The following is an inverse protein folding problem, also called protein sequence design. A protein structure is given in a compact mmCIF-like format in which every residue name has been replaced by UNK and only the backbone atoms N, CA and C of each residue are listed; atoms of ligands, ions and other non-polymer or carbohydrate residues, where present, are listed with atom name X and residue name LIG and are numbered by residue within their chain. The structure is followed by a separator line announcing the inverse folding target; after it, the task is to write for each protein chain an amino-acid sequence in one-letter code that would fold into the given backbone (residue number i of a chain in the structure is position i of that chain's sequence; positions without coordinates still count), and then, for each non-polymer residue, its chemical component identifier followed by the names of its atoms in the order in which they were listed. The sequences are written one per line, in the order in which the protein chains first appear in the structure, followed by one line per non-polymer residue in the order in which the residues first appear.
data_IF_891757722489
#
_entry.id   IF_891757722489
#
_cell.length_a   1.000
_cell.length_b   1.000
_cell.length_c   1.000
_cell.angle_alpha   90.00
_cell.angle_beta   90.00
_cell.angle_gamma   90.00
#
_symmetry.space_group_name_H-M   'P 1'
#
loop_
_entity.id
_entity.type
_entity.pdbx_description
1 polymer ?
#
# COMPACT_ATOMS: atom_id res chain seq x y z
N UNK A 1 -2.30 -6.04 -19.84
CA UNK A 1 -2.94 -7.31 -20.20
C UNK A 1 -1.74 -8.04 -19.64
N UNK A 2 -2.05 -8.76 -18.56
CA UNK A 2 -1.60 -10.16 -17.61
C UNK A 2 -2.16 -10.23 -16.42
N UNK A 3 -2.95 -11.31 -16.85
CA UNK A 3 -3.38 -12.09 -16.28
C UNK A 3 -2.66 -13.33 -16.51
N UNK A 4 -1.67 -13.42 -15.34
CA UNK A 4 -1.00 -14.31 -15.21
C UNK A 4 -1.86 -15.10 -13.62
N UNK A 5 -2.67 -15.83 -13.80
CA UNK A 5 -3.73 -16.23 -13.16
C UNK A 5 -3.15 -17.65 -12.21
N UNK A 6 -1.71 -17.94 -12.56
CA UNK A 6 -1.41 -19.16 -11.96
C UNK A 6 -0.10 -18.85 -12.07
N UNK A 7 0.63 -17.65 -11.21
CA UNK A 7 1.83 -17.82 -10.41
C UNK A 7 1.29 -18.77 -9.01
N UNK A 8 1.40 -19.91 -8.59
CA UNK A 8 1.42 -21.26 -8.33
C UNK A 8 3.28 -21.12 -8.09
N UNK A 9 3.22 -20.46 -6.64
CA UNK A 9 4.28 -20.55 -5.88
C UNK A 9 5.12 -21.57 -5.87
N UNK A 10 5.90 -22.25 -5.72
CA UNK A 10 6.36 -23.02 -4.74
C UNK A 10 6.50 -23.46 -3.51
N UNK A 11 6.61 -24.46 -2.66
CA UNK A 11 6.61 -24.37 -0.96
C UNK A 11 7.31 -23.08 -0.27
N UNK A 12 6.43 -22.18 0.71
CA UNK A 12 7.63 -21.42 1.40
C UNK A 12 8.49 -22.38 2.37
N UNK A 13 9.73 -21.59 2.67
CA UNK A 13 10.32 -21.80 3.70
C UNK A 13 11.03 -20.85 4.46
N UNK A 14 10.89 -20.11 3.93
CA UNK A 14 11.21 -18.48 4.87
C UNK A 14 10.55 -17.67 4.64
N UNK A 15 9.72 -17.01 6.01
CA UNK A 15 8.26 -16.08 5.90
C UNK A 15 8.91 -14.86 6.87
N UNK A 16 8.48 -13.64 5.92
CA UNK A 16 8.75 -12.78 6.90
C UNK A 16 7.56 -12.32 7.78
N UNK A 17 7.69 -11.71 8.59
CA UNK A 17 6.75 -11.21 9.76
C UNK A 17 6.70 -9.47 9.68
N UNK A 18 5.59 -8.70 9.65
CA UNK A 18 5.63 -7.01 9.49
C UNK A 18 4.81 -6.74 10.66
N UNK A 19 4.72 -6.26 11.87
CA UNK A 19 3.91 -6.30 12.98
C UNK A 19 3.31 -4.90 13.51
N UNK A 20 2.20 -4.48 13.74
CA UNK A 20 1.94 -3.05 13.87
C UNK A 20 2.27 -3.08 15.50
N UNK A 21 3.18 -2.58 16.17
CA UNK A 21 3.71 -2.31 17.41
C UNK A 21 2.74 -2.10 18.54
N UNK A 22 1.46 -1.01 17.77
CA UNK A 22 0.55 0.31 18.25
C UNK A 22 -0.25 -1.10 19.20
N UNK A 23 -0.77 -1.86 18.65
CA UNK A 23 -1.95 -2.97 18.94
C UNK A 23 -1.42 -3.76 20.09
N UNK A 24 -2.22 -3.33 21.09
CA UNK A 24 -2.11 -4.41 22.44
C UNK A 24 -2.74 -6.09 22.12
N UNK A 25 -1.69 -7.00 22.54
CA UNK A 25 -1.78 -8.47 22.73
C UNK A 25 -1.42 -8.98 21.44
N UNK A 26 -0.49 -8.17 20.59
CA UNK A 26 -0.44 -8.68 19.25
C UNK A 26 1.37 -9.84 19.07
N UNK A 27 1.67 -9.99 20.27
CA UNK A 27 2.65 -10.62 20.55
C UNK A 27 2.59 -12.29 20.51
N UNK A 28 1.20 -12.27 21.25
CA UNK A 28 0.18 -13.80 21.23
C UNK A 28 0.00 -14.54 19.36
N UNK A 29 -0.38 -13.17 18.73
CA UNK A 29 -0.74 -13.42 17.65
C UNK A 29 0.64 -13.84 16.91
N UNK A 30 1.73 -12.94 16.99
CA UNK A 30 2.95 -13.12 16.45
C UNK A 30 3.50 -14.86 17.07
N UNK A 31 3.40 -15.07 18.37
CA UNK A 31 3.67 -16.34 18.90
C UNK A 31 3.22 -17.73 18.11
N UNK A 32 1.80 -17.64 18.35
CA UNK A 32 1.10 -18.27 17.03
C UNK A 32 1.28 -18.89 15.70
N UNK A 33 1.39 -17.85 15.23
CA UNK A 33 1.75 -17.83 13.71
C UNK A 33 3.21 -17.97 13.80
N UNK A 34 4.34 -18.12 14.36
CA UNK A 34 5.42 -18.66 14.65
C UNK A 34 5.75 -20.00 14.67
N UNK A 35 4.63 -20.54 15.59
CA UNK A 35 4.35 -21.99 16.51
C UNK A 35 4.05 -22.77 14.82
N UNK A 36 3.19 -21.91 14.27
CA UNK A 36 2.85 -22.82 12.91
C UNK A 36 3.27 -22.84 11.71
N UNK A 37 4.02 -22.20 11.49
CA UNK A 37 5.25 -21.98 10.63
C UNK A 37 6.40 -22.90 10.63
N UNK A 38 6.86 -22.78 12.08
CA UNK A 38 7.97 -23.67 12.42
C UNK A 38 7.74 -24.80 12.50
N UNK A 39 6.48 -24.92 13.06
CA UNK A 39 5.52 -26.75 13.23
C UNK A 39 5.03 -27.70 11.50
N UNK A 40 5.84 -26.87 10.45
CA UNK A 40 5.45 -26.73 9.16
C UNK A 40 7.24 -26.88 8.56
N UNK A 41 8.30 -26.69 9.76
CA UNK A 41 9.24 -26.69 9.38
C UNK A 41 10.06 -25.32 8.17
N UNK A 42 9.35 -24.38 8.25
CA UNK A 42 10.09 -23.54 7.47
C UNK A 42 10.23 -22.44 8.81
N UNK A 43 11.16 -20.93 8.32
CA UNK A 43 12.15 -20.45 9.14
C UNK A 43 10.91 -19.17 9.18
N UNK A 44 10.47 -18.53 10.48
CA UNK A 44 10.27 -17.26 10.55
C UNK A 44 11.35 -15.93 10.77
N UNK A 45 11.03 -14.91 10.49
CA UNK A 45 11.83 -13.94 10.32
C UNK A 45 11.11 -13.30 10.78
N UNK A 46 11.00 -11.90 11.93
CA UNK A 46 10.15 -10.95 12.87
C UNK A 46 11.05 -10.03 12.57
N UNK A 47 10.70 -8.95 12.07
CA UNK A 47 10.66 -7.52 12.63
C UNK A 47 9.63 -6.51 12.85
N UNK A 48 10.02 -6.10 13.90
CA UNK A 48 9.04 -4.86 14.91
C UNK A 48 10.03 -4.47 16.00
N UNK A 49 9.62 -3.97 16.97
CA UNK A 49 10.11 -3.38 18.20
C UNK A 49 10.34 -4.48 19.12
N UNK A 50 11.40 -4.59 19.80
CA UNK A 50 11.38 -5.22 21.59
C UNK A 50 10.12 -4.98 22.69
N UNK A 51 9.60 -3.81 22.19
CA UNK A 51 8.46 -3.71 22.75
C UNK A 51 7.56 -4.28 22.66
N UNK A 52 6.96 -5.05 21.47
CA UNK A 52 6.29 -5.91 20.84
C UNK A 52 5.90 -6.59 21.85
N UNK A 53 6.24 -7.14 22.64
CA UNK A 53 5.97 -8.51 23.43
C UNK A 53 6.26 -9.63 23.08
N UNK A 54 7.01 -9.44 21.69
CA UNK A 54 7.86 -10.61 20.94
C UNK A 54 8.89 -11.05 21.73
N UNK A 55 8.68 -12.35 22.26
CA UNK A 55 10.23 -12.94 23.31
C UNK A 55 10.80 -13.37 22.33
N UNK A 56 11.73 -12.83 21.62
CA UNK A 56 12.18 -13.47 20.59
C UNK A 56 13.36 -12.87 19.49
N UNK A 57 14.37 -13.14 18.87
CA UNK A 57 15.42 -11.95 17.97
C UNK A 57 14.50 -11.59 17.16
N UNK A 58 14.28 -10.58 16.85
CA UNK A 58 14.35 -9.49 15.76
C UNK A 58 14.91 -9.24 14.83
N UNK A 59 15.12 -8.59 13.71
CA UNK A 59 16.12 -8.98 12.24
C UNK A 59 15.10 -7.25 11.95
N UNK A 60 16.34 -6.70 11.36
CA UNK A 60 16.30 -5.44 10.71
C UNK A 60 15.37 -5.32 8.91
N UNK A 61 14.53 -4.43 8.70
CA UNK A 61 13.75 -4.65 7.49
C UNK A 61 14.48 -4.98 6.17
N UNK A 62 16.01 -4.86 6.07
CA UNK A 62 16.66 -5.06 5.18
C UNK A 62 16.94 -6.78 5.01
N UNK A 63 17.20 -6.96 6.17
CA UNK A 63 17.37 -8.68 6.00
C UNK A 63 16.18 -9.27 6.29
N UNK A 64 15.25 -9.15 6.61
CA UNK A 64 13.93 -9.62 6.13
C UNK A 64 13.63 -9.34 4.97
N UNK A 65 13.63 -8.15 4.42
CA UNK A 65 12.98 -8.11 2.65
C UNK A 65 14.24 -9.06 1.79
N UNK A 66 15.65 -8.57 2.16
CA UNK A 66 16.48 -9.51 1.75
C UNK A 66 16.38 -11.05 1.74
N UNK A 67 16.02 -12.14 2.65
CA UNK A 67 15.68 -13.45 3.04
C UNK A 67 14.71 -13.84 2.85
N UNK A 68 13.42 -13.29 3.19
CA UNK A 68 12.08 -13.68 3.40
C UNK A 68 11.50 -13.78 1.61
N UNK A 69 10.69 -15.13 1.97
CA UNK A 69 10.42 -15.38 0.14
C UNK A 69 8.81 -15.04 0.20
N UNK A 70 8.26 -14.16 1.27
CA UNK A 70 6.89 -14.16 1.36
C UNK A 70 6.91 -12.89 2.56
N UNK A 71 5.81 -12.00 2.94
CA UNK A 71 6.26 -11.17 3.96
C UNK A 71 4.37 -11.49 4.11
N UNK A 72 4.15 -11.62 5.96
CA UNK A 72 3.31 -11.83 6.34
C UNK A 72 2.79 -10.24 7.33
N UNK A 73 1.82 -9.62 6.74
CA UNK A 73 1.71 -8.32 7.48
C UNK A 73 0.68 -8.35 8.27
N UNK A 74 0.76 -8.72 9.84
CA UNK A 74 0.01 -8.72 10.60
C UNK A 74 -0.59 -7.07 11.54
N UNK A 75 -1.97 -6.90 10.83
CA UNK A 75 -2.06 -5.31 11.13
C UNK A 75 -3.39 -4.74 10.58
N UNK A 76 -3.45 -3.92 10.16
CA UNK A 76 -4.38 -3.31 9.22
C UNK A 76 -3.78 -2.76 8.17
N UNK A 77 -4.90 -1.96 6.87
CA UNK A 77 -4.32 -1.25 5.63
C UNK A 77 -2.97 -0.59 5.60
N UNK A 78 -2.66 -0.48 7.07
CA UNK A 78 -1.34 1.00 6.92
C UNK A 78 0.14 -0.56 7.12
N UNK A 79 -0.59 -1.79 8.02
CA UNK A 79 1.02 -2.38 8.23
C UNK A 79 0.94 -2.81 6.40
N UNK A 80 0.02 -3.56 5.88
CA UNK A 80 0.12 -3.71 4.81
C UNK A 80 0.33 -2.63 3.55
N UNK A 81 0.34 -1.56 4.01
CA UNK A 81 0.95 -0.11 3.16
C UNK A 81 2.47 -0.10 3.36
N UNK A 82 3.21 -0.85 4.56
CA UNK A 82 4.70 -0.36 4.83
C UNK A 82 4.82 -1.29 4.47
N UNK A 83 3.89 -3.02 4.54
CA UNK A 83 4.88 -4.23 3.93
C UNK A 83 5.10 -4.37 2.28
N UNK A 84 4.77 -3.22 1.76
CA UNK A 84 4.55 -3.04 0.23
C UNK A 84 5.10 -2.09 -0.15
N UNK A 85 6.18 -1.12 1.18
CA UNK A 85 6.85 -0.03 0.69
C UNK A 85 8.33 -0.98 0.82
N UNK A 86 8.58 -1.83 1.53
CA UNK A 86 9.99 -2.95 2.29
C UNK A 86 9.79 -3.57 0.81
N UNK A 87 9.24 -4.10 0.20
CA UNK A 87 9.44 -5.24 -0.98
C UNK A 87 9.06 -4.22 -2.45
N UNK A 88 9.12 -3.39 -2.41
CA UNK A 88 9.11 -2.96 -3.75
C UNK A 88 9.69 -2.60 -5.28
N UNK A 89 10.77 -3.23 -4.82
CA UNK A 89 11.87 -3.46 -5.13
C UNK A 89 12.24 -4.79 -5.74
N UNK A 90 12.17 -5.79 -4.59
CA UNK A 90 12.11 -7.50 -5.05
C UNK A 90 11.11 -7.42 -5.23
N UNK A 91 9.54 -7.21 -5.28
CA UNK A 91 8.45 -7.65 -5.31
C UNK A 91 8.24 -8.79 -4.68
N UNK A 92 8.35 -9.15 -3.57
CA UNK A 92 8.16 -10.51 -2.49
C UNK A 92 6.64 -9.92 -2.37
N UNK A 93 6.02 -11.58 -2.71
CA UNK A 93 4.23 -11.47 -2.39
C UNK A 93 4.14 -11.12 -0.62
N UNK A 94 2.91 -10.28 -0.28
CA UNK A 94 2.62 -9.89 0.68
C UNK A 94 1.41 -10.79 1.31
N UNK A 95 1.19 -11.86 2.22
CA UNK A 95 -0.31 -11.92 3.05
C UNK A 95 -0.90 -11.23 3.91
N UNK A 96 -1.69 -10.25 3.92
CA UNK A 96 -2.14 -9.06 4.99
C UNK A 96 -3.23 -10.27 5.89
N UNK A 97 -3.05 -10.19 6.84
CA UNK A 97 -3.80 -10.33 8.10
C UNK A 97 -4.55 -9.80 8.67
N UNK A 98 -5.37 -9.44 9.20
CA UNK A 98 -6.60 -8.54 9.72
C UNK A 98 -6.31 -8.68 11.16
N UNK A 99 -5.72 -8.18 12.50
CA UNK A 99 -6.22 -7.98 13.35
C UNK A 99 -7.21 -7.33 13.81
N UNK A 100 -8.33 -6.90 13.72
CA UNK A 100 -9.06 -5.47 14.09
C UNK A 100 -10.39 -5.84 13.15
N UNK A 101 -10.77 -4.66 12.88
CA UNK A 101 -11.98 -4.16 11.97
C UNK A 101 -11.71 -4.65 10.58
N UNK A 102 -12.58 -5.44 10.00
CA UNK A 102 -12.18 -6.01 8.01
C UNK A 102 -11.74 -4.27 7.57
N UNK A 103 -10.51 -4.47 6.65
CA UNK A 103 -10.17 -3.28 5.88
C UNK A 103 -10.40 -3.62 5.09
N UNK A 104 -9.57 -2.94 3.87
CA UNK A 104 -10.01 -2.93 2.90
C UNK A 104 -8.56 -3.43 1.72
N UNK A 105 -7.62 -4.05 2.18
CA UNK A 105 -6.59 -4.81 1.99
C UNK A 105 -6.34 -6.19 2.76
N UNK A 106 -6.54 -6.48 3.72
CA UNK A 106 -6.41 -7.65 4.71
C UNK A 106 -7.32 -9.05 3.75
N UNK A 107 -6.36 -9.86 3.57
CA UNK A 107 -7.40 -10.94 2.89
C UNK A 107 -7.94 -12.52 3.89
N UNK A 108 -7.75 -12.28 5.63
CA UNK A 108 -7.80 -12.99 6.29
C UNK A 108 -8.21 -12.59 7.69
N UNK A 109 -9.18 -12.80 8.07
CA UNK A 109 -9.74 -12.34 9.65
C UNK A 109 -8.44 -13.40 10.85
N UNK A 110 -8.05 -13.02 11.93
CA UNK A 110 -7.26 -14.19 12.71
C UNK A 110 -7.80 -15.14 13.35
N UNK A 111 -9.32 -15.73 12.74
CA UNK A 111 -9.55 -17.37 13.16
C UNK A 111 -9.04 -17.88 11.57
N UNK A 112 -9.07 -17.34 10.60
CA UNK A 112 -8.59 -18.06 9.58
C UNK A 112 -7.08 -18.32 9.38
N UNK A 113 -6.27 -17.81 10.33
CA UNK A 113 -4.74 -17.89 10.60
C UNK A 113 -3.99 -18.99 10.15
N UNK A 114 -4.49 -20.17 11.03
CA UNK A 114 -3.58 -21.68 10.64
C UNK A 114 -4.39 -22.41 9.27
N UNK A 115 -5.41 -22.11 8.59
CA UNK A 115 -5.45 -22.12 7.55
C UNK A 115 -4.84 -21.91 6.20
N UNK A 116 -4.78 -20.25 6.71
CA UNK A 116 -4.38 -19.81 5.68
C UNK A 116 -2.10 -19.91 5.81
N UNK A 117 -2.13 -20.12 6.81
CA UNK A 117 -0.56 -20.78 7.09
C UNK A 117 -0.17 -21.87 6.41
N UNK A 118 -1.01 -22.75 6.11
CA UNK A 118 -0.67 -24.54 5.98
C UNK A 118 -1.03 -23.85 4.38
N UNK A 119 -1.74 -22.93 4.00
CA UNK A 119 -2.48 -23.38 2.71
C UNK A 119 -0.93 -22.66 1.59
N UNK A 120 -0.61 -21.55 2.61
CA UNK A 120 0.59 -20.64 2.54
C UNK A 120 2.30 -21.30 2.37
N UNK A 121 2.66 -22.56 3.22
CA UNK A 121 3.59 -23.28 3.25
C UNK A 121 3.64 -24.80 1.87
N UNK A 122 2.32 -24.93 1.75
CA UNK A 122 1.91 -26.06 0.78
C UNK A 122 2.45 -25.44 -0.74
N UNK A 123 1.98 -24.00 -0.86
CA UNK A 123 2.14 -23.36 -2.14
C UNK A 123 0.98 -23.08 -3.08
N UNK A 124 -0.81 -23.60 -1.77
CA UNK A 124 -1.72 -23.19 -2.19
C UNK A 124 -2.28 -22.29 -2.07
N UNK A 125 -1.92 -20.72 -2.62
CA UNK A 125 -2.17 -19.86 -2.82
C UNK A 125 -1.97 -19.06 -4.13
N UNK A 126 -2.52 -17.97 -4.17
CA UNK A 126 -2.27 -17.24 -5.69
C UNK A 126 -1.89 -16.11 -5.33
N UNK A 127 -1.35 -14.83 -6.26
CA UNK A 127 -0.43 -13.60 -6.15
C UNK A 127 -1.35 -12.79 -6.93
N UNK A 128 -2.02 -11.79 -6.54
CA UNK A 128 -2.55 -10.76 -7.49
C UNK A 128 -1.79 -9.58 -7.13
N UNK A 129 -1.46 -9.29 -8.77
CA UNK A 129 -0.75 -7.65 -8.69
C UNK A 129 -1.65 -6.59 -8.21
N UNK A 130 -1.16 -5.45 -7.91
CA UNK A 130 -1.78 -4.39 -7.29
C UNK A 130 -1.16 -3.57 -8.21
N UNK A 131 -1.92 -2.44 -8.70
CA UNK A 131 -1.29 -1.31 -9.23
C UNK A 131 -0.51 -0.87 -8.17
N UNK A 132 0.72 0.03 -8.39
CA UNK A 132 1.14 1.21 -7.30
C UNK A 132 1.68 2.37 -8.35
N UNK A 133 1.57 3.27 -7.72
CA UNK A 133 1.86 4.73 -8.39
C UNK A 133 3.77 4.85 -7.55
N UNK A 134 4.67 5.75 -8.61
CA UNK A 134 5.59 5.99 -8.45
C UNK A 134 5.52 7.40 -8.82
N UNK A 135 5.80 8.59 -8.17
CA UNK A 135 6.23 10.02 -8.16
C UNK A 135 7.24 10.55 -7.95
N UNK A 136 7.74 11.61 -8.98
CA UNK A 136 9.25 11.65 -8.94
C UNK A 136 8.66 13.42 -8.24
N UNK A 137 8.95 14.11 -7.52
CA UNK A 137 9.56 15.56 -7.00
C UNK A 137 10.86 16.39 -7.13
N UNK A 138 11.58 16.70 -8.31
CA UNK A 138 12.92 17.10 -8.06
C UNK A 138 13.63 16.10 -7.87
N UNK A 139 14.56 15.80 -6.99
CA UNK A 139 15.41 14.72 -6.76
C UNK A 139 14.75 13.11 -5.88
N UNK A 140 13.82 13.49 -5.32
CA UNK A 140 13.04 12.73 -4.32
C UNK A 140 11.82 11.82 -5.30
N UNK A 141 12.42 10.64 -5.11
CA UNK A 141 11.33 9.39 -5.50
C UNK A 141 10.14 9.04 -4.09
N UNK A 142 9.02 8.64 -4.68
CA UNK A 142 8.16 8.58 -3.86
C UNK A 142 7.43 7.18 -4.20
N UNK A 143 7.13 6.23 -3.48
CA UNK A 143 5.74 4.95 -3.96
C UNK A 143 4.79 4.85 -2.80
N UNK A 144 3.54 4.61 -3.77
CA UNK A 144 2.35 4.31 -3.33
C UNK A 144 1.64 2.97 -3.63
N UNK A 145 0.89 2.63 -3.12
CA UNK A 145 -0.12 1.50 -3.20
C UNK A 145 -1.15 2.40 -3.52
N UNK A 146 -1.98 3.39 -2.43
CA UNK A 146 -3.04 3.79 -2.38
C UNK A 146 -3.16 5.23 -3.23
N UNK A 147 -2.21 6.28 -2.66
CA UNK A 147 -2.13 7.68 -3.42
C UNK A 147 -0.90 8.42 -3.60
N UNK A 148 -0.53 9.56 -4.36
CA UNK A 148 0.39 10.09 -4.17
C UNK A 148 -1.04 11.65 -3.72
N UNK A 149 -0.71 11.86 -3.14
CA UNK A 149 -1.33 13.72 -2.84
C UNK A 149 -0.64 14.82 -2.52
N UNK A 150 -0.59 15.62 -3.57
CA UNK A 150 -0.12 17.10 -3.82
C UNK A 150 -0.79 18.00 -2.78
N UNK A 151 -0.47 18.18 -1.49
CA UNK A 151 -1.13 19.27 -0.62
C UNK A 151 -0.71 20.91 -0.85
N UNK A 152 -1.39 21.89 -0.07
CA UNK A 152 -0.63 22.80 0.56
C UNK A 152 -0.76 22.61 1.55
N UNK A 153 0.75 23.18 1.77
CA UNK A 153 1.49 23.20 3.45
C UNK A 153 1.12 23.96 4.48
N UNK A 154 0.33 25.32 4.05
CA UNK A 154 -0.13 26.48 4.86
C UNK A 154 -1.74 26.61 4.66
N UNK A 155 -2.64 26.44 5.92
CA UNK A 155 -3.58 26.21 5.80
C UNK A 155 -4.53 27.79 4.81
N UNK A 156 -4.10 28.87 4.63
CA UNK A 156 -4.81 30.31 4.64
C UNK A 156 -4.68 30.70 2.82
N UNK A 157 -4.05 29.62 2.40
CA UNK A 157 -3.92 30.40 1.10
C UNK A 157 -4.05 29.18 -0.07
N UNK A 158 -4.62 29.38 -1.10
CA UNK A 158 -4.80 28.35 -2.36
C UNK A 158 -3.42 28.28 -3.21
N UNK A 159 -3.49 26.82 -3.53
CA UNK A 159 -2.31 26.52 -4.92
C UNK A 159 -3.23 26.28 -5.89
N UNK A 160 -2.33 27.05 -7.00
CA UNK A 160 -3.03 27.06 -8.78
C UNK A 160 -2.01 25.49 -8.95
N UNK A 161 -2.86 24.51 -9.29
CA UNK A 161 -2.57 22.99 -10.17
C UNK A 161 -2.81 23.02 -11.42
N UNK A 162 -1.61 22.78 -12.07
CA UNK A 162 -1.80 22.61 -13.37
C UNK A 162 -1.67 21.40 -13.90
N UNK A 163 -2.16 20.22 -14.31
CA UNK A 163 -2.33 18.98 -15.03
C UNK A 163 -2.39 18.69 -15.99
N UNK A 164 -1.24 17.29 -16.71
CA UNK A 164 -1.42 16.88 -17.86
C UNK A 164 -1.62 15.66 -17.51
N UNK A 165 -2.00 15.17 -18.94
CA UNK A 165 -1.94 13.23 -18.87
C UNK A 165 -1.62 13.25 -20.42
N UNK A 166 0.16 12.63 -20.04
CA UNK A 166 0.76 12.61 -21.25
C UNK A 166 1.36 13.77 -21.61
N UNK A 167 1.39 14.23 -23.19
CA UNK A 167 0.91 15.27 -23.77
C UNK A 167 0.40 16.41 -23.19
N UNK A 168 -0.86 15.83 -23.03
CA UNK A 168 -2.18 16.36 -23.57
C UNK A 168 -2.28 17.71 -21.79
N UNK A 169 -2.54 18.79 -21.95
CA UNK A 169 -3.32 19.77 -20.42
C UNK A 169 -4.49 19.53 -20.49
N UNK A 170 -4.76 19.23 -19.27
CA UNK A 170 -6.16 19.00 -18.77
C UNK A 170 -7.18 19.56 -17.92
N UNK A 171 -6.43 20.02 -17.19
CA UNK A 171 -6.92 20.83 -16.23
C UNK A 171 -5.76 22.29 -15.52
N UNK A 172 -6.40 23.48 -15.28
CA UNK A 172 -5.57 24.19 -14.36
C UNK A 172 -6.99 24.64 -13.17
N UNK A 173 -6.48 24.23 -11.85
CA UNK A 173 -7.64 25.25 -10.72
C UNK A 173 -6.55 25.18 -9.92
N UNK A 174 -7.80 26.38 -8.89
CA UNK A 174 -7.26 26.62 -7.83
C UNK A 174 -7.85 25.67 -6.35
N UNK A 175 -6.93 25.04 -5.61
CA UNK A 175 -7.80 24.67 -4.85
C UNK A 175 -6.96 23.92 -3.82
N UNK A 176 -7.13 23.14 -2.71
CA UNK A 176 -5.92 22.83 -1.51
C UNK A 176 -5.28 21.55 -1.95
N UNK A 177 -5.57 21.02 -2.87
CA UNK A 177 -4.94 20.59 -3.67
C UNK A 177 -5.23 19.51 -4.41
N UNK A 178 -4.17 18.19 -5.16
CA UNK A 178 -4.40 17.13 -5.90
C UNK A 178 -4.19 15.25 -5.30
N UNK A 179 -5.12 14.75 -5.46
CA UNK A 179 -4.86 12.90 -5.42
C UNK A 179 -4.86 12.30 -6.54
N UNK A 180 -3.75 11.44 -6.73
CA UNK A 180 -3.72 10.73 -7.91
C UNK A 180 -3.60 9.25 -7.39
N UNK A 181 -4.70 8.51 -7.20
CA UNK A 181 -4.82 7.26 -6.60
C UNK A 181 -4.60 5.58 -7.50
N UNK A 182 -4.58 5.13 -7.26
CA UNK A 182 -4.93 3.49 -7.79
C UNK A 182 -6.44 2.63 -7.43
N UNK A 183 -6.52 1.94 -8.06
CA UNK A 183 -7.74 1.73 -7.79
C UNK A 183 -8.19 0.84 -6.51
N UNK A 184 -6.80 0.67 -5.79
CA UNK A 184 -6.68 0.45 -4.50
C UNK A 184 -6.98 1.43 -3.44
N UNK A 185 -6.14 2.49 -3.84
CA UNK A 185 -6.39 3.81 -2.86
C UNK A 185 -7.80 4.30 -2.88
N UNK A 186 -8.80 4.12 -3.87
CA UNK A 186 -10.05 4.69 -4.41
C UNK A 186 -10.94 4.21 -3.33
N UNK A 187 -11.04 4.00 -2.26
CA UNK A 187 -11.36 4.03 -1.00
C UNK A 187 -10.91 4.30 0.31
N UNK A 188 -9.83 5.10 -0.25
CA UNK A 188 -8.88 5.76 0.89
C UNK A 188 -9.48 7.24 1.12
N UNK A 189 -8.39 8.29 0.53
CA UNK A 189 -8.73 9.58 0.75
C UNK A 189 -9.23 10.10 -0.30
N UNK A 190 -8.50 9.38 -1.80
CA UNK A 190 -9.81 9.18 -3.00
C UNK A 190 -11.07 9.52 -2.39
N UNK A 191 -11.35 8.75 -1.86
CA UNK A 191 -13.07 8.25 -1.78
C UNK A 191 -13.55 9.71 -0.89
N UNK A 192 -12.69 10.31 0.21
CA UNK A 192 -12.72 10.91 1.04
C UNK A 192 -13.24 12.73 0.42
N UNK A 193 -12.29 12.60 -0.69
CA UNK A 193 -12.25 13.86 -1.54
C UNK A 193 -13.42 13.91 -2.51
N UNK A 194 -14.06 12.87 -3.24
CA UNK A 194 -15.13 12.40 -3.77
C UNK A 194 -14.99 11.91 -5.14
N UNK A 195 -13.96 10.90 -4.65
CA UNK A 195 -13.26 10.42 -6.20
C UNK A 195 -14.50 9.05 -6.17
N UNK A 196 -14.40 8.39 -7.52
CA UNK A 196 -15.06 7.10 -7.29
C UNK A 196 -14.41 6.04 -6.85
N UNK A 197 -15.40 4.83 -6.78
CA UNK A 197 -14.46 3.88 -5.69
C UNK A 197 -14.16 2.78 -7.26
N UNK A 198 -13.52 2.19 -7.46
CA UNK A 198 -12.89 1.60 -8.54
C UNK A 198 -12.38 0.40 -7.89
N UNK A 199 -12.79 -0.81 -8.64
CA UNK A 199 -12.49 -1.93 -8.68
C UNK A 199 -10.89 -2.51 -8.69
N UNK A 200 -10.19 -3.16 -7.54
CA UNK A 200 -8.81 -3.16 -7.72
C UNK A 200 -8.03 -3.97 -9.01
N UNK A 201 -8.34 -4.77 -10.02
CA UNK A 201 -8.09 -5.18 -11.14
C UNK A 201 -8.25 -4.23 -12.32
N UNK A 202 -8.71 -3.12 -11.82
CA UNK A 202 -8.46 -2.05 -13.23
C UNK A 202 -7.49 -1.24 -13.49
N UNK A 203 -7.00 -1.46 -14.56
CA UNK A 203 -5.33 -0.79 -15.21
C UNK A 203 -6.15 0.87 -15.27
N UNK A 204 -6.41 1.94 -14.29
CA UNK A 204 -6.78 3.07 -14.36
C UNK A 204 -6.49 3.91 -12.77
N UNK A 205 -5.61 5.08 -13.14
CA UNK A 205 -5.74 5.75 -11.85
C UNK A 205 -6.86 6.94 -11.66
N UNK A 206 -7.03 7.43 -10.82
CA UNK A 206 -7.87 8.61 -10.50
C UNK A 206 -7.20 9.61 -10.26
N UNK A 207 -7.72 10.66 -10.94
CA UNK A 207 -6.95 11.88 -10.50
C UNK A 207 -8.21 12.70 -9.88
N UNK A 208 -8.07 12.82 -8.28
CA UNK A 208 -9.32 13.41 -7.42
C UNK A 208 -8.61 14.69 -6.66
N UNK A 209 -9.37 16.08 -6.85
CA UNK A 209 -8.97 17.00 -6.84
C UNK A 209 -9.55 17.73 -4.96
N UNK A 210 -8.81 17.96 -4.08
CA UNK A 210 -9.56 18.90 -3.33
C UNK A 210 -9.33 19.85 -2.89
N UNK A 211 -10.85 20.01 -2.77
CA UNK A 211 -11.55 20.97 -2.41
C UNK A 211 -11.44 22.46 -3.43
N UNK A 212 -11.57 21.99 -5.08
CA UNK A 212 -10.69 23.04 -5.96
C UNK A 212 -11.78 23.89 -5.57
N UNK A 213 -11.62 25.28 -6.30
CA UNK A 213 -12.34 26.50 -5.93
C UNK A 213 -13.64 26.89 -7.22
N UNK A 214 -13.13 26.13 -8.10
CA UNK A 214 -14.08 25.59 -9.66
C UNK A 214 -15.20 24.90 -9.30
N UNK A 215 -16.59 25.04 -9.80
CA UNK A 215 -17.51 24.59 -9.33
C UNK A 215 -17.57 22.85 -10.41
N UNK A 216 -16.48 23.43 -11.46
CA UNK A 216 -16.72 22.28 -12.72
C UNK A 216 -15.84 21.12 -12.61
N UNK A 217 -14.91 21.09 -11.75
CA UNK A 217 -13.65 20.59 -11.55
C UNK A 217 -14.44 18.80 -10.83
N UNK A 218 -14.22 18.12 -11.30
CA UNK A 218 -14.56 16.45 -11.08
C UNK A 218 -13.63 15.59 -11.46
N UNK A 219 -13.63 14.46 -10.39
CA UNK A 219 -12.53 13.50 -10.68
C UNK A 219 -12.28 13.02 -11.87
N UNK A 220 -11.29 12.47 -12.09
CA UNK A 220 -10.94 11.93 -13.69
C UNK A 220 -10.63 10.44 -13.59
N UNK A 221 -11.05 9.32 -14.16
CA UNK A 221 -10.18 7.91 -14.11
C UNK A 221 -9.90 8.31 -15.83
N UNK A 222 -8.87 7.93 -15.88
CA UNK A 222 -7.23 7.61 -16.90
C UNK A 222 -7.26 6.43 -16.69
N UNK A 223 -6.48 6.01 -18.07
CA UNK A 223 -5.39 4.56 -18.22
C UNK A 223 -4.40 4.80 -17.11
N UNK A 224 -3.90 3.53 -17.12
CA UNK A 224 -2.63 3.69 -15.84
C UNK A 224 -1.43 3.75 -16.55
N UNK A 225 -1.25 3.44 -17.89
CA UNK A 225 0.13 3.46 -19.10
C UNK A 225 -0.08 5.38 -18.84
N UNK A 226 -0.56 6.04 -18.69
CA UNK A 226 -0.20 7.55 -18.63
C UNK A 226 0.61 7.81 -18.04
N UNK A 227 1.19 9.22 -18.18
CA UNK A 227 2.07 9.72 -17.17
C UNK A 227 0.60 11.23 -16.37
N UNK A 228 0.90 10.82 -14.70
CA UNK A 228 -0.01 12.08 -14.88
C UNK A 228 1.29 13.65 -14.29
N UNK A 229 1.30 14.56 -14.98
CA UNK A 229 2.01 15.58 -14.56
C UNK A 229 1.34 16.88 -13.93
N UNK A 230 1.96 17.27 -12.79
CA UNK A 230 1.58 18.07 -12.01
C UNK A 230 2.22 19.44 -11.74
N UNK A 231 1.73 20.30 -11.84
CA UNK A 231 2.69 21.68 -11.84
C UNK A 231 2.12 22.41 -11.15
N UNK A 232 2.68 22.42 -9.69
CA UNK A 232 2.14 23.79 -8.72
C UNK A 232 2.78 24.84 -9.03
N UNK A 233 1.90 25.65 -8.90
CA UNK A 233 2.41 26.99 -9.24
C UNK A 233 1.54 27.72 -8.08
N UNK A 234 2.53 28.44 -6.97
CA UNK A 234 2.71 28.89 -5.92
C UNK A 234 3.32 30.33 -5.92
N UNK A 235 2.83 31.43 -5.30
CA UNK A 235 3.67 32.38 -5.04
C UNK A 235 5.37 32.17 -3.72
N UNK A 236 4.25 31.10 -2.58
CA UNK A 236 4.96 30.93 -1.73
C UNK A 236 6.13 29.05 -1.65
N UNK A 237 6.99 29.22 -1.15
CA UNK A 237 7.56 28.19 -0.33
C UNK A 237 7.25 27.13 0.34
N UNK A 238 6.03 27.05 0.52
CA UNK A 238 5.69 26.01 2.00
C UNK A 238 4.18 24.69 1.08
N UNK A 239 5.29 23.82 -0.10
CA UNK A 239 4.36 22.84 -0.49
C UNK A 239 5.59 21.47 0.29
N UNK A 240 3.99 20.56 0.59
CA UNK A 240 5.19 19.35 1.57
C UNK A 240 4.16 18.36 0.53
#
# INVERSE_FOLDING_TARGET
MRYNGDRVSGPVSRVGVVVNTTKRGIGGVVDQLVALVSGHGAEVLVCGNPEDGVSRTLVDEKTLVGESEILIALGGDGTILHAASLVQEKGTPILGVNLGRLGFLADSAPEELEDAIDRLIQGSYRVDERLALEATVGDTKAFSLNEIVIEKGVLARLIELKTWIGEVPVSSFWGNGLIVSTPTGSTSYSLSAGGPVLHPSLDSLIITPICPHSLSQRPLVVPADQQVRVQVVAEHVDII
#
